data_IF_755987614671
#
_entry.id   IF_755987614671
#
_cell.length_a   1.000
_cell.length_b   1.000
_cell.length_c   1.000
_cell.angle_alpha   90.00
_cell.angle_beta   90.00
_cell.angle_gamma   90.00
#
_symmetry.space_group_name_H-M   'P 1'
#
loop_
_entity.id
_entity.type
_entity.pdbx_description
1 polymer ?
#
# COMPACT_ATOMS: atom_id res chain seq x y z
N UNK A 1 17.62 -14.77 -11.62
CA UNK A 1 17.76 -13.19 -11.69
C UNK A 1 18.45 -12.11 -12.62
N UNK A 2 17.92 -11.60 -13.32
CA UNK A 2 18.27 -10.68 -13.80
C UNK A 2 19.40 -9.34 -13.25
N UNK A 3 20.27 -8.78 -13.50
CA UNK A 3 21.19 -7.87 -13.10
C UNK A 3 21.22 -6.94 -13.63
N UNK A 4 20.31 -5.62 -12.68
CA UNK A 4 20.16 -4.50 -13.54
C UNK A 4 20.99 -3.36 -13.03
N UNK A 5 22.36 -2.96 -13.78
CA UNK A 5 23.32 -1.63 -13.20
C UNK A 5 22.38 -0.35 -13.37
N UNK A 6 22.05 0.55 -11.92
CA UNK A 6 21.73 2.08 -11.77
C UNK A 6 22.78 2.48 -11.07
N UNK A 7 22.61 4.04 -11.87
CA UNK A 7 23.26 5.07 -11.01
C UNK A 7 22.27 5.80 -10.23
N UNK A 8 22.81 5.58 -9.10
CA UNK A 8 22.22 6.47 -7.87
C UNK A 8 23.24 8.17 -7.67
N UNK A 9 21.93 8.88 -6.91
CA UNK A 9 22.95 10.10 -6.65
C UNK A 9 23.46 9.90 -5.72
N UNK A 10 24.25 10.36 -5.11
CA UNK A 10 25.15 10.79 -3.54
C UNK A 10 24.36 10.33 -2.44
N UNK A 11 23.25 10.94 -2.17
CA UNK A 11 22.34 10.85 -1.10
C UNK A 11 21.94 9.62 -0.73
N UNK A 12 21.69 8.79 -2.17
CA UNK A 12 20.89 7.54 -2.03
C UNK A 12 22.00 6.62 -1.93
N UNK A 13 23.64 6.55 -1.96
CA UNK A 13 24.39 6.04 -1.99
C UNK A 13 25.18 6.04 -0.57
N UNK A 14 24.74 6.99 0.59
CA UNK A 14 25.47 7.26 1.71
C UNK A 14 24.01 6.43 2.36
N UNK A 15 22.74 6.67 2.06
CA UNK A 15 21.46 6.09 2.80
C UNK A 15 21.85 4.66 2.84
N UNK A 16 22.57 4.37 1.28
CA UNK A 16 22.31 2.43 1.56
C UNK A 16 23.42 2.28 2.26
N UNK A 17 24.55 2.81 1.99
CA UNK A 17 25.65 2.59 3.18
C UNK A 17 25.40 2.18 5.01
N UNK A 18 24.77 3.36 4.67
CA UNK A 18 24.55 3.43 6.19
C UNK A 18 23.35 2.14 6.86
N UNK A 19 22.54 2.16 5.46
CA UNK A 19 21.50 0.55 5.69
C UNK A 19 22.38 -0.62 6.05
N UNK A 20 22.81 -0.70 5.03
CA UNK A 20 23.49 -1.70 5.36
C UNK A 20 25.29 -2.03 6.35
N UNK A 21 25.56 -0.73 6.69
CA UNK A 21 26.26 -0.51 8.01
C UNK A 21 25.57 -0.69 9.01
N UNK A 22 24.42 -0.41 9.48
CA UNK A 22 23.33 -0.78 10.21
C UNK A 22 23.32 -2.51 10.88
N UNK A 23 23.05 -3.60 9.45
CA UNK A 23 23.03 -4.51 9.97
C UNK A 23 21.70 -5.08 9.72
N UNK A 24 20.86 -3.83 8.86
CA UNK A 24 19.57 -4.18 8.52
C UNK A 24 19.57 -4.91 7.28
N UNK A 25 20.51 -4.69 6.45
CA UNK A 25 20.59 -5.13 5.36
C UNK A 25 21.99 -5.79 4.88
N UNK A 26 21.71 -7.05 3.89
CA UNK A 26 22.88 -7.41 3.83
C UNK A 26 23.76 -7.24 2.34
N UNK A 27 23.27 -6.32 1.56
CA UNK A 27 23.27 -5.90 0.09
C UNK A 27 22.62 -4.81 -0.01
N UNK A 28 23.22 -3.71 -1.11
CA UNK A 28 22.41 -3.05 -1.67
C UNK A 28 21.48 -3.08 -2.75
N UNK A 29 21.04 -4.24 -2.91
CA UNK A 29 20.37 -5.14 -4.10
C UNK A 29 19.35 -5.34 -2.87
N UNK A 30 19.25 -5.91 -1.65
CA UNK A 30 18.03 -5.88 -0.55
C UNK A 30 17.81 -4.67 -0.27
N UNK A 31 18.51 -3.61 -0.26
CA UNK A 31 17.66 -2.32 0.42
C UNK A 31 16.88 -1.80 -0.82
N UNK A 32 17.55 -1.74 -2.22
CA UNK A 32 16.80 -1.62 -3.38
C UNK A 32 15.42 -2.58 -3.73
N UNK A 33 15.83 -3.79 -3.40
CA UNK A 33 14.13 -4.57 -3.62
C UNK A 33 13.52 -4.20 -2.48
N UNK A 34 13.40 -4.22 -0.92
CA UNK A 34 12.42 -3.72 -0.11
C UNK A 34 11.86 -2.33 -0.77
N UNK A 35 12.67 -1.52 -0.94
CA UNK A 35 12.13 -0.17 -1.06
C UNK A 35 11.19 -0.45 -2.55
N UNK A 36 11.42 -1.03 -3.15
CA UNK A 36 10.39 -1.14 -4.73
C UNK A 36 9.27 -2.07 -4.51
N UNK A 37 9.08 -2.85 -3.25
CA UNK A 37 8.45 -4.05 -2.57
C UNK A 37 7.47 -2.50 -1.80
N UNK A 38 8.31 -1.98 -1.36
CA UNK A 38 7.09 -1.10 -0.21
C UNK A 38 6.10 0.08 -1.00
N UNK A 39 7.49 0.45 -2.00
CA UNK A 39 6.43 1.48 -3.39
C UNK A 39 5.60 0.73 -4.13
N UNK A 40 5.42 0.01 -4.68
CA UNK A 40 4.77 -1.06 -5.16
C UNK A 40 3.38 -1.47 -4.10
N UNK A 41 3.16 -2.04 -2.50
CA UNK A 41 2.39 -1.68 -2.08
C UNK A 41 1.66 -0.76 -1.62
N UNK A 42 2.54 0.69 -1.71
CA UNK A 42 1.98 1.92 -1.48
C UNK A 42 1.25 2.44 -2.72
N UNK A 43 1.32 2.18 -3.77
CA UNK A 43 0.65 2.14 -5.19
C UNK A 43 -0.61 1.11 -5.49
N UNK A 44 -0.66 0.00 -4.99
CA UNK A 44 -1.57 -0.52 -4.66
C UNK A 44 -2.46 -0.46 -4.17
N UNK A 45 -2.35 0.06 -2.58
CA UNK A 45 -3.14 0.55 -1.59
C UNK A 45 -4.25 1.86 -2.01
N UNK A 46 -3.23 2.62 -3.00
CA UNK A 46 -3.93 3.87 -3.30
C UNK A 46 -4.79 3.60 -4.64
N UNK A 47 -4.34 2.74 -5.61
CA UNK A 47 -5.27 2.29 -6.30
C UNK A 47 -6.36 1.72 -5.84
N UNK A 48 -6.71 1.01 -5.18
CA UNK A 48 -7.79 0.33 -4.73
C UNK A 48 -8.09 1.38 -3.78
N UNK A 49 -7.74 2.42 -2.88
CA UNK A 49 -8.76 3.69 -2.59
C UNK A 49 -9.40 4.25 -3.06
N UNK A 50 -8.62 4.69 -4.74
CA UNK A 50 -9.42 5.43 -5.62
C UNK A 50 -10.34 5.10 -6.09
N UNK A 51 -10.23 3.72 -6.64
CA UNK A 51 -11.40 2.61 -7.14
C UNK A 51 -12.46 2.91 -6.66
N UNK A 52 -12.37 2.17 -5.09
CA UNK A 52 -13.44 2.46 -4.40
C UNK A 52 -13.99 3.85 -4.36
N UNK A 53 -13.22 5.29 -3.96
CA UNK A 53 -13.94 6.25 -3.69
C UNK A 53 -14.88 6.52 -5.15
N UNK A 54 -13.75 6.10 -6.46
CA UNK A 54 -14.76 6.42 -7.75
C UNK A 54 -15.84 5.79 -7.20
N UNK A 55 -16.63 3.98 -6.88
CA UNK A 55 -17.22 3.48 -7.06
C UNK A 55 -18.49 4.71 -5.71
N UNK A 56 -18.20 5.25 -4.64
CA UNK A 56 -18.78 5.32 -3.60
C UNK A 56 -19.11 7.03 -4.27
N UNK A 57 -18.57 7.74 -4.82
CA UNK A 57 -19.10 9.08 -5.79
C UNK A 57 -20.23 8.53 -6.85
N UNK A 58 -19.59 7.68 -7.35
CA UNK A 58 -20.97 7.18 -8.28
C UNK A 58 -22.46 6.26 -8.00
N UNK A 59 -22.14 6.41 -6.96
CA UNK A 59 -23.39 5.07 -5.76
C UNK A 59 -24.04 7.13 -5.47
N UNK A 60 -23.40 7.92 -4.48
CA UNK A 60 -23.55 9.32 -4.25
C UNK A 60 -24.43 10.00 -5.07
N UNK A 61 -24.33 10.06 -6.53
CA UNK A 61 -24.80 10.68 -7.38
C UNK A 61 -26.05 10.19 -8.08
N UNK A 62 -25.82 8.87 -7.86
CA UNK A 62 -27.53 7.85 -8.50
C UNK A 62 -28.21 8.08 -7.15
N UNK A 63 -27.82 8.64 -6.05
CA UNK A 63 -28.50 8.49 -4.87
C UNK A 63 -29.04 6.92 -4.17
N UNK A 64 -28.25 5.99 -4.51
CA UNK A 64 -27.62 4.78 -4.33
C UNK A 64 -27.03 4.85 -2.65
N UNK A 65 -27.42 5.02 -1.76
CA UNK A 65 -27.10 5.18 -0.56
C UNK A 65 -27.94 3.74 0.41
N UNK A 66 -27.68 3.36 1.73
CA UNK A 66 -27.56 2.33 2.61
C UNK A 66 -28.64 2.92 3.36
N UNK A 67 -29.88 2.87 2.99
CA UNK A 67 -31.11 3.19 4.07
C UNK A 67 -31.05 2.50 5.22
N UNK A 68 -31.25 3.29 6.28
CA UNK A 68 -31.60 2.69 7.84
C UNK A 68 -30.26 2.03 8.12
N UNK A 69 -28.93 2.96 8.15
CA UNK A 69 -27.84 1.97 8.35
C UNK A 69 -27.52 2.46 10.23
N UNK A 70 -27.56 0.99 10.97
CA UNK A 70 -27.53 1.03 11.65
C UNK A 70 -26.00 0.16 12.27
N UNK A 71 -24.75 0.90 13.55
CA UNK A 71 -24.31 -0.07 14.04
C UNK A 71 -24.47 -1.43 14.38
N UNK A 72 -25.41 -1.03 15.26
CA UNK A 72 -26.14 -2.41 16.11
C UNK A 72 -26.46 -3.49 15.17
N UNK A 73 -27.12 -3.17 14.11
CA UNK A 73 -27.50 -4.57 13.12
C UNK A 73 -26.58 -5.10 12.50
N UNK A 74 -25.57 -4.42 11.75
CA UNK A 74 -24.32 -4.47 11.09
C UNK A 74 -23.26 -5.28 12.12
N UNK A 75 -23.30 -5.33 13.10
CA UNK A 75 -22.36 -6.13 14.22
C UNK A 75 -23.60 -7.26 14.94
N UNK A 76 -24.75 -7.37 14.73
CA UNK A 76 -25.71 -8.36 14.81
C UNK A 76 -25.48 -9.48 13.68
N UNK A 77 -25.66 -8.82 12.43
CA UNK A 77 -25.30 -10.01 11.48
C UNK A 77 -24.11 -10.30 10.96
N UNK A 78 -23.14 -9.64 11.48
CA UNK A 78 -21.74 -10.50 11.08
C UNK A 78 -21.28 -11.49 12.74
N UNK A 79 -22.04 -11.04 13.45
CA UNK A 79 -21.83 -12.39 14.61
C UNK A 79 -23.08 -13.30 14.29
N UNK A 80 -24.02 -13.08 13.33
CA UNK A 80 -24.82 -14.67 12.83
C UNK A 80 -24.30 -14.94 11.68
N UNK A 81 -23.64 -14.69 10.98
CA UNK A 81 -22.95 -15.25 9.37
C UNK A 81 -21.77 -15.88 10.12
N UNK A 82 -21.20 -15.96 10.77
CA UNK A 82 -20.07 -17.13 11.78
C UNK A 82 -20.77 -18.33 12.20
#
# INVERSE_FOLDING_TARGET
>A
MATTSLSLGEHWEVFIKNEISSGRYGSASEVVRDALRSMEERKSKLEALRAHLAQGAKQAVAGDFVNDFSMDTLISDLDNEA
#
